data_IF_267844713299
#
_entry.id   IF_267844713299
#
_cell.length_a   1.000
_cell.length_b   1.000
_cell.length_c   1.000
_cell.angle_alpha   90.00
_cell.angle_beta   90.00
_cell.angle_gamma   90.00
#
_symmetry.space_group_name_H-M   'P 1'
#
loop_
_entity.id
_entity.type
_entity.pdbx_description
1 polymer ?
#
# COMPACT_ATOMS: atom_id res chain seq x y z
N UNK A 1 -18.01 -0.97 12.06
CA UNK A 1 -16.74 -1.32 12.29
C UNK A 1 -15.47 -1.63 11.18
N UNK A 2 -14.27 -0.79 11.39
CA UNK A 2 -13.86 -0.89 10.57
C UNK A 2 -12.77 -2.38 10.93
N UNK A 3 -12.58 -2.81 9.48
CA UNK A 3 -11.93 -4.16 9.36
C UNK A 3 -10.52 -3.93 9.97
N UNK A 4 -9.79 -4.53 10.36
CA UNK A 4 -8.55 -4.64 10.81
C UNK A 4 -7.49 -5.41 9.70
N UNK A 5 -6.32 -4.81 9.52
CA UNK A 5 -5.49 -5.54 8.75
C UNK A 5 -3.84 -5.58 9.37
N UNK A 6 -3.48 -6.41 9.29
CA UNK A 6 -2.30 -6.55 9.60
C UNK A 6 -0.88 -6.90 8.37
N UNK A 7 0.18 -5.81 8.49
CA UNK A 7 1.33 -6.03 7.83
C UNK A 7 2.26 -6.66 8.86
N UNK A 8 3.31 -7.47 8.34
CA UNK A 8 4.68 -7.87 9.09
C UNK A 8 5.40 -8.25 8.04
N UNK A 9 6.67 -7.81 8.19
CA UNK A 9 8.32 -8.56 7.55
C UNK A 9 8.39 -9.57 7.83
N UNK A 10 8.05 -10.33 9.18
CA UNK A 10 8.48 -11.44 9.69
C UNK A 10 9.16 -11.49 10.91
N UNK A 11 9.24 -9.99 11.37
CA UNK A 11 10.06 -9.73 12.83
C UNK A 11 9.13 -9.29 13.12
N UNK A 12 8.44 -7.72 12.55
CA UNK A 12 7.74 -6.97 13.11
C UNK A 12 6.02 -6.96 12.26
N UNK A 13 5.42 -6.96 13.56
CA UNK A 13 3.73 -7.15 12.97
C UNK A 13 3.46 -5.43 13.11
N UNK A 14 2.71 -4.72 12.13
CA UNK A 14 1.36 -3.96 12.86
C UNK A 14 0.09 -3.79 12.04
N UNK A 15 -0.49 -4.09 13.22
CA UNK A 15 -2.19 -3.56 12.84
C UNK A 15 -2.41 -2.26 13.23
N UNK A 16 -3.19 -2.45 11.82
CA UNK A 16 -3.74 -1.01 10.80
C UNK A 16 -4.89 -0.68 10.70
N UNK A 17 -5.80 -0.10 10.56
CA UNK A 17 -7.30 0.42 11.08
C UNK A 17 -7.17 1.52 9.57
N UNK A 18 -7.84 0.79 8.25
CA UNK A 18 -8.07 1.71 7.75
C UNK A 18 -9.30 2.12 7.11
N UNK A 19 -9.28 3.94 7.13
CA UNK A 19 -10.19 4.52 6.88
C UNK A 19 -11.63 3.91 6.09
N UNK A 20 -12.43 4.81 5.87
CA UNK A 20 -14.19 4.28 4.84
C UNK A 20 -13.26 4.41 3.38
N UNK A 21 -11.91 4.95 2.85
CA UNK A 21 -11.13 4.66 1.87
C UNK A 21 -10.37 3.98 1.28
N UNK A 22 -10.70 2.65 1.88
CA UNK A 22 -10.23 1.70 0.96
C UNK A 22 -10.42 1.33 -0.19
N UNK A 23 -9.10 1.33 -0.85
CA UNK A 23 -9.70 0.74 -2.68
C UNK A 23 -8.60 -0.31 -2.91
N UNK A 24 -9.19 -1.34 -3.50
CA UNK A 24 -8.79 -2.17 -4.25
C UNK A 24 -8.50 -1.76 -5.81
N UNK A 25 -7.56 -1.77 -6.22
CA UNK A 25 -7.37 -1.31 -7.84
C UNK A 25 -6.45 -2.73 -8.32
N UNK A 26 -6.61 -2.65 -9.50
CA UNK A 26 -5.70 -2.96 -10.47
C UNK A 26 -4.99 -2.10 -11.39
N UNK A 27 -3.63 -2.12 -11.04
CA UNK A 27 -3.03 -1.55 -12.18
C UNK A 27 -2.68 -2.43 -12.90
N UNK A 28 -2.50 -1.69 -14.81
CA UNK A 28 -1.85 -2.66 -15.87
C UNK A 28 -1.13 -1.58 -16.40
N UNK A 29 0.20 -1.84 -16.45
CA UNK A 29 1.17 -1.19 -17.56
C UNK A 29 1.22 -1.77 -18.91
N UNK A 30 0.77 -0.55 -19.31
CA UNK A 30 0.64 -0.56 -20.80
C UNK A 30 1.27 0.48 -21.48
N UNK A 31 1.83 0.40 -22.85
CA UNK A 31 2.51 0.94 -23.69
C UNK A 31 1.58 1.14 -25.14
N UNK A 32 1.27 2.39 -25.48
CA UNK A 32 0.18 2.59 -26.57
C UNK A 32 1.21 3.10 -27.78
N UNK A 33 1.31 2.50 -29.24
CA UNK A 33 1.69 3.25 -29.90
C UNK A 33 0.32 3.17 -31.14
N UNK A 34 0.57 4.78 -31.76
CA UNK A 34 -0.28 5.19 -32.79
C UNK A 34 0.61 4.73 -33.91
N UNK A 35 0.15 4.25 -34.76
CA UNK A 35 0.93 4.21 -36.31
C UNK A 35 0.19 5.48 -37.71
N UNK A 36 1.20 5.21 -38.23
CA UNK A 36 0.71 6.84 -39.27
C UNK A 36 -0.83 6.78 -39.88
N UNK A 37 -1.03 5.30 -40.44
CA UNK A 37 -2.83 4.75 -40.72
C UNK A 37 -3.61 4.87 -39.30
N UNK A 38 -3.41 5.64 -38.26
CA UNK A 38 -4.33 5.82 -37.22
C UNK A 38 -4.78 4.75 -36.37
N UNK A 39 -4.14 3.35 -36.65
CA UNK A 39 -4.26 1.93 -35.89
C UNK A 39 -3.56 2.37 -34.58
N UNK A 40 -3.94 1.76 -33.81
CA UNK A 40 -3.53 1.77 -32.36
C UNK A 40 -2.90 0.48 -31.68
N UNK A 41 -2.08 -0.14 -31.31
CA UNK A 41 -1.25 -1.02 -31.03
C UNK A 41 -0.78 -1.13 -29.89
N UNK A 42 -1.65 -2.05 -28.76
CA UNK A 42 -1.26 -1.82 -27.16
C UNK A 42 -0.66 -2.52 -26.65
N UNK A 43 0.33 -2.37 -26.34
CA UNK A 43 1.25 -3.70 -25.37
C UNK A 43 1.60 -3.82 -23.95
N UNK A 44 1.02 -4.72 -23.46
CA UNK A 44 0.38 -4.82 -22.05
C UNK A 44 1.71 -5.75 -21.48
N UNK A 45 2.05 -5.42 -20.72
CA UNK A 45 3.51 -5.73 -19.66
C UNK A 45 3.45 -6.42 -18.34
N UNK A 46 2.78 -5.71 -17.42
CA UNK A 46 2.23 -6.42 -16.50
C UNK A 46 1.02 -6.00 -15.64
N UNK A 47 0.84 -6.36 -14.87
CA UNK A 47 -0.17 -6.45 -14.32
C UNK A 47 -0.64 -6.85 -12.65
N UNK A 48 -0.70 -5.92 -11.92
CA UNK A 48 -0.76 -6.19 -10.36
C UNK A 48 -1.81 -5.80 -9.43
N UNK A 49 -2.34 -5.87 -8.52
CA UNK A 49 -3.23 -5.60 -7.36
C UNK A 49 -2.61 -4.53 -6.75
N UNK A 50 -3.60 -2.99 -6.51
CA UNK A 50 -3.07 -2.01 -5.58
C UNK A 50 -3.76 -2.04 -4.49
N UNK A 51 -3.48 -1.78 -3.49
CA UNK A 51 -4.33 -1.38 -2.05
C UNK A 51 -3.91 -0.06 -1.75
N UNK A 52 -4.86 0.67 -1.49
CA UNK A 52 -4.63 2.39 -1.09
C UNK A 52 -5.70 2.43 0.29
N UNK A 53 -5.35 3.18 1.09
CA UNK A 53 -5.83 3.51 2.44
C UNK A 53 -5.53 4.13 2.83
N UNK A 54 -5.92 5.22 4.05
CA UNK A 54 -5.67 6.06 4.21
C UNK A 54 -5.55 5.84 6.01
N UNK A 55 -4.53 6.42 6.29
CA UNK A 55 -4.10 5.41 8.00
C UNK A 55 -3.72 6.84 8.94
N UNK A 56 -4.67 7.34 9.77
CA UNK A 56 -4.39 8.16 11.15
C UNK A 56 -4.07 7.22 12.48
N UNK A 57 -4.02 7.88 13.58
CA UNK A 57 -3.68 7.36 14.71
C UNK A 57 -2.22 6.60 14.57
N UNK A 58 -1.25 6.57 13.47
CA UNK A 58 0.07 5.84 13.54
C UNK A 58 1.36 6.86 14.99
N UNK A 59 1.33 5.86 15.71
CA UNK A 59 2.51 5.87 16.44
C UNK A 59 4.11 6.62 15.61
N UNK A 60 4.93 7.41 16.25
CA UNK A 60 6.17 7.64 15.58
C UNK A 60 7.05 6.36 14.98
N UNK A 61 6.50 5.55 16.23
CA UNK A 61 7.41 4.09 16.04
C UNK A 61 6.88 3.33 14.78
N UNK A 62 6.10 3.44 14.59
CA UNK A 62 5.11 2.45 13.54
C UNK A 62 5.23 3.22 12.33
N UNK A 63 5.26 4.57 12.00
CA UNK A 63 5.65 5.43 11.08
C UNK A 63 6.99 5.29 10.56
N UNK A 64 8.19 5.30 11.24
CA UNK A 64 9.47 4.84 11.16
C UNK A 64 9.43 3.39 10.60
N UNK A 65 8.69 2.79 11.16
CA UNK A 65 9.17 1.24 10.67
C UNK A 65 8.46 1.18 9.28
N UNK A 66 7.20 1.43 8.81
CA UNK A 66 6.49 1.85 7.32
C UNK A 66 7.27 2.76 6.84
N UNK A 67 7.86 3.77 6.98
CA UNK A 67 8.89 4.46 6.00
C UNK A 67 10.01 3.74 5.79
N UNK A 68 10.15 2.96 6.41
CA UNK A 68 11.39 2.28 6.88
C UNK A 68 11.15 0.91 5.57
N UNK A 69 10.11 0.26 5.55
CA UNK A 69 9.77 -0.96 4.41
C UNK A 69 9.16 0.02 3.51
N UNK A 70 8.85 1.14 3.31
CA UNK A 70 8.99 1.71 1.83
C UNK A 70 10.71 2.16 1.01
N UNK A 71 11.36 2.32 2.10
CA UNK A 71 12.32 2.75 1.30
C UNK A 71 13.40 1.86 1.15
N UNK A 72 13.07 0.40 1.43
CA UNK A 72 14.24 -0.95 1.36
C UNK A 72 13.43 -1.60 0.06
N UNK A 73 11.76 -1.45 0.43
CA UNK A 73 11.44 -2.03 -0.43
C UNK A 73 11.01 -3.61 0.07
N UNK A 74 10.81 -3.43 1.06
CA UNK A 74 11.20 -5.05 2.25
C UNK A 74 9.21 -5.53 1.54
N UNK A 75 9.03 -6.86 1.76
CA UNK A 75 8.50 -8.11 1.22
C UNK A 75 7.57 -7.98 2.83
N UNK A 76 6.25 -7.93 2.80
CA UNK A 76 5.34 -7.85 3.32
C UNK A 76 4.41 -8.83 3.23
N UNK A 77 3.64 -9.87 4.19
CA UNK A 77 2.61 -10.06 4.46
C UNK A 77 1.59 -9.37 4.97
N UNK A 78 0.97 -9.48 4.12
CA UNK A 78 -0.72 -8.72 4.22
C UNK A 78 -2.03 -9.44 4.51
N UNK A 79 -2.69 -9.25 5.48
CA UNK A 79 -3.74 -10.01 5.59
C UNK A 79 -5.01 -9.62 6.80
N UNK A 80 -5.91 -9.61 6.50
CA UNK A 80 -7.02 -9.35 7.40
C UNK A 80 -6.77 -9.82 8.87
N UNK A 81 -6.91 -8.86 9.88
CA UNK A 81 -6.96 -9.36 11.06
C UNK A 81 -7.95 -10.42 11.46
N UNK A 82 -7.44 -11.81 11.91
CA UNK A 82 -8.36 -12.73 12.81
C UNK A 82 -9.24 -13.38 11.31
N UNK A 83 -8.51 -13.68 10.23
CA UNK A 83 -9.16 -14.42 8.95
C UNK A 83 -7.65 -15.31 8.79
N UNK A 84 -7.91 -16.51 8.02
CA UNK A 84 -6.87 -16.85 7.59
C UNK A 84 -6.13 -16.29 6.42
N UNK A 85 -5.19 -16.41 5.96
CA UNK A 85 -3.89 -16.03 5.57
C UNK A 85 -4.45 -15.29 3.69
N UNK A 86 -5.71 -16.29 3.30
CA UNK A 86 -6.11 -15.96 2.08
C UNK A 86 -6.68 -14.90 1.58
N UNK A 87 -6.88 -14.20 2.48
CA UNK A 87 -7.07 -12.44 1.39
C UNK A 87 -6.20 -12.22 1.32
N UNK A 88 -5.15 -11.81 2.27
CA UNK A 88 -3.95 -11.18 1.42
C UNK A 88 -2.61 -11.74 0.88
N UNK A 89 -2.05 -11.27 0.26
CA UNK A 89 -0.49 -11.73 -0.08
C UNK A 89 0.22 -11.11 0.40
N UNK A 90 1.51 -11.56 -0.47
CA UNK A 90 3.32 -10.99 -0.40
C UNK A 90 2.73 -9.70 -1.07
N UNK A 91 3.28 -8.60 -0.53
CA UNK A 91 2.88 -7.03 -0.79
C UNK A 91 4.12 -6.32 -0.40
N UNK A 92 4.62 -4.56 -1.33
CA UNK A 92 4.96 -4.33 -1.22
C UNK A 92 4.70 -2.83 -0.88
N UNK A 93 5.60 -1.56 0.27
CA UNK A 93 5.02 -0.89 0.62
C UNK A 93 5.47 0.00 -1.00
N UNK A 94 4.14 0.54 -2.09
CA UNK A 94 4.12 0.98 -3.11
C UNK A 94 4.24 3.02 -3.11
N UNK A 95 4.00 3.59 -4.46
CA UNK A 95 3.53 4.74 -4.16
C UNK A 95 4.61 5.70 -4.08
N UNK A 96 4.66 7.11 -4.88
CA UNK A 96 5.75 7.62 -5.16
C UNK A 96 5.98 8.55 -4.27
N UNK A 97 5.67 8.59 -3.14
CA UNK A 97 5.89 9.37 -1.98
C UNK A 97 5.86 8.24 -0.97
N UNK A 98 6.93 9.29 0.00
CA UNK A 98 7.11 8.52 1.45
C UNK A 98 5.48 8.92 1.95
N UNK A 99 4.88 6.95 3.05
CA UNK A 99 3.92 7.00 3.56
C UNK A 99 3.25 7.91 4.63
N UNK A 100 3.99 8.11 5.33
CA UNK A 100 4.13 9.15 6.76
C UNK A 100 5.12 10.30 6.52
N UNK A 101 5.00 11.89 5.76
CA UNK A 101 5.42 12.58 5.53
C UNK A 101 5.44 13.81 6.67
N UNK A 102 4.84 13.67 7.54
CA UNK A 102 4.26 14.36 8.18
C UNK A 102 3.64 14.60 9.70
N UNK A 103 4.25 14.73 10.63
CA UNK A 103 3.95 14.58 12.09
C UNK A 103 3.03 15.99 12.17
N UNK A 104 1.78 15.07 12.41
CA UNK A 104 0.76 16.52 13.30
C UNK A 104 1.34 16.59 15.09
N UNK A 105 1.59 17.69 15.11
CA UNK A 105 1.57 18.53 16.68
C UNK A 105 1.26 19.85 16.47
N UNK A 106 0.82 20.35 17.16
CA UNK A 106 0.55 20.10 19.04
C UNK A 106 -1.47 19.30 19.13
N UNK A 107 -2.06 19.23 18.19
CA UNK A 107 -3.51 19.00 18.41
C UNK A 107 -3.88 17.50 18.27
N UNK A 108 -3.10 16.42 17.61
CA UNK A 108 -3.10 15.45 18.02
C UNK A 108 -1.70 14.55 18.00
N UNK A 109 -0.90 13.71 18.46
CA UNK A 109 0.19 13.40 18.72
C UNK A 109 0.71 12.14 17.81
N UNK A 110 0.10 12.06 16.81
CA UNK A 110 0.01 10.84 15.90
C UNK A 110 1.09 11.48 14.04
N UNK A 111 0.96 10.17 13.02
CA UNK A 111 0.95 10.33 11.63
C UNK A 111 -0.10 10.04 11.35
N UNK A 112 -0.36 10.81 10.43
CA UNK A 112 -1.62 10.66 9.23
C UNK A 112 -0.82 10.31 7.58
N UNK A 113 -1.12 9.48 7.07
CA UNK A 113 -0.84 9.63 5.88
C UNK A 113 -1.95 8.21 5.21
N UNK A 114 -1.17 8.53 3.77
CA UNK A 114 -1.61 7.48 2.97
C UNK A 114 -0.87 6.33 2.17
N UNK A 115 -1.10 5.02 2.81
CA UNK A 115 -0.40 4.14 2.38
C UNK A 115 -1.00 3.33 1.29
N UNK A 116 -0.35 3.13 0.28
CA UNK A 116 -0.09 2.30 -1.17
C UNK A 116 0.36 0.44 -0.97
N UNK A 117 -0.12 -0.54 -1.09
CA UNK A 117 0.64 -1.73 -1.00
C UNK A 117 0.56 -2.16 -2.32
N UNK A 118 1.53 -2.57 -3.01
CA UNK A 118 1.57 -3.44 -4.43
C UNK A 118 1.59 -4.77 -3.87
N UNK A 119 0.59 -5.23 -4.57
CA UNK A 119 0.78 -7.12 -4.50
C UNK A 119 2.09 -7.66 -5.56
N UNK A 120 2.82 -8.51 -4.76
CA UNK A 120 3.81 -9.08 -6.31
C UNK A 120 3.05 -10.07 -6.67
N UNK A 121 3.05 -10.53 -7.65
CA UNK A 121 1.95 -11.62 -8.99
C UNK A 121 2.76 -12.95 -8.69
#
# INVERSE_FOLDING_TARGET
MSVAYTLSDGTTTITIYPKWDFKKKRRMDRSDHRMYDASMFSYRWAAYDVFEFTLEGITPAQAATINGWWENKTELTFAVSGSPVTTGGTVKVGGNRTPFPKFLHPRVDYYQGKLELEATA
#
